data_IF_952683140444
#
_entry.id   IF_952683140444
#
_cell.length_a   1.000
_cell.length_b   1.000
_cell.length_c   1.000
_cell.angle_alpha   90.00
_cell.angle_beta   90.00
_cell.angle_gamma   90.00
#
_symmetry.space_group_name_H-M   'P 1'
#
loop_
_entity.id
_entity.type
_entity.pdbx_description
1 polymer ?
#
# COMPACT_ATOMS: atom_id res chain seq x y z
N UNK A 1 -4.03 23.27 21.21
CA UNK A 1 -4.17 22.65 19.78
C UNK A 1 -4.93 23.42 18.52
N UNK A 2 -5.57 23.29 19.54
CA UNK A 2 -7.45 24.30 19.10
C UNK A 2 -6.80 25.38 18.21
N UNK A 3 -6.08 26.02 18.62
CA UNK A 3 -5.75 27.56 18.18
C UNK A 3 -4.59 27.04 16.87
N UNK A 4 -4.11 26.24 16.69
CA UNK A 4 -3.02 26.11 15.78
C UNK A 4 -4.11 25.18 15.07
N UNK A 5 -4.91 24.32 14.82
CA UNK A 5 -5.65 24.13 13.96
C UNK A 5 -6.75 24.87 13.71
N UNK A 6 -7.01 25.71 13.72
CA UNK A 6 -7.82 27.28 13.88
C UNK A 6 -6.72 28.16 12.78
N UNK A 7 -5.95 28.15 12.58
CA UNK A 7 -4.62 28.77 12.08
C UNK A 7 -4.26 28.37 10.92
N UNK A 8 -4.30 27.04 10.95
CA UNK A 8 -4.04 26.10 9.61
C UNK A 8 -5.22 26.18 8.82
N UNK A 9 -6.25 26.00 9.50
CA UNK A 9 -7.73 25.82 8.35
C UNK A 9 -8.06 27.80 7.61
N UNK A 10 -7.73 28.47 8.22
CA UNK A 10 -7.45 30.10 7.86
C UNK A 10 -6.36 30.12 6.77
N UNK A 11 -5.43 29.39 6.87
CA UNK A 11 -4.20 29.67 5.75
C UNK A 11 -4.73 28.75 5.02
N UNK A 12 -5.12 27.11 5.07
CA UNK A 12 -5.86 26.92 3.82
C UNK A 12 -6.66 27.17 2.99
N UNK A 13 -7.67 27.92 3.26
CA UNK A 13 -8.78 28.48 3.26
C UNK A 13 -8.17 30.17 2.12
N UNK A 14 -7.19 30.28 2.95
CA UNK A 14 -6.48 31.76 1.90
C UNK A 14 -5.84 31.43 0.93
N UNK A 15 -4.93 30.64 0.95
CA UNK A 15 -4.42 29.99 -0.04
C UNK A 15 -5.08 29.30 -1.18
N UNK A 16 -6.22 28.50 -0.90
CA UNK A 16 -7.25 28.41 -1.98
C UNK A 16 -7.85 29.70 -2.65
N UNK A 17 -8.14 30.41 -2.07
CA UNK A 17 -8.91 31.72 -2.45
C UNK A 17 -7.68 32.35 -3.61
N UNK A 18 -6.20 32.30 -2.66
CA UNK A 18 -5.33 33.23 -4.05
C UNK A 18 -4.60 32.31 -5.31
N UNK A 19 -5.27 30.90 -5.27
CA UNK A 19 -5.07 29.72 -6.07
C UNK A 19 -6.44 30.44 -7.40
N UNK A 20 -7.31 30.33 -6.85
CA UNK A 20 -8.35 30.20 -7.44
C UNK A 20 -8.39 31.96 -8.48
N UNK A 21 -7.66 32.90 -7.73
CA UNK A 21 -7.59 34.45 -8.29
C UNK A 21 -6.48 34.17 -9.16
N UNK A 22 -5.80 33.78 -8.66
CA UNK A 22 -4.05 33.07 -9.40
C UNK A 22 -4.66 32.79 -11.36
N UNK A 23 -5.75 31.42 -11.04
CA UNK A 23 -5.65 30.83 -12.13
C UNK A 23 -6.81 31.36 -12.73
N UNK A 24 -7.92 32.52 -12.53
CA UNK A 24 -9.12 32.89 -12.88
C UNK A 24 -9.36 33.29 -14.27
N UNK A 25 -7.65 33.71 -15.01
CA UNK A 25 -7.81 34.30 -16.11
C UNK A 25 -7.51 33.75 -16.96
N UNK A 26 -6.80 32.04 -16.67
CA UNK A 26 -6.83 31.40 -17.93
C UNK A 26 -7.77 30.26 -17.71
N UNK A 27 -8.44 29.89 -16.68
CA UNK A 27 -9.58 28.95 -16.75
C UNK A 27 -10.84 29.66 -16.75
N UNK A 28 -11.25 30.64 -16.51
CA UNK A 28 -12.51 31.38 -16.67
C UNK A 28 -13.46 31.42 -16.00
N UNK A 29 -14.97 31.19 -16.74
CA UNK A 29 -15.62 30.95 -15.50
C UNK A 29 -15.84 29.44 -14.15
N UNK A 30 -15.15 28.54 -14.76
CA UNK A 30 -15.58 27.08 -14.47
C UNK A 30 -15.66 27.29 -12.88
N UNK A 31 -16.18 26.44 -12.23
CA UNK A 31 -16.61 26.10 -11.00
C UNK A 31 -15.28 25.63 -10.16
N UNK A 32 -15.45 26.53 -8.77
CA UNK A 32 -14.40 26.13 -7.96
C UNK A 32 -13.30 24.84 -7.84
N UNK A 33 -14.09 23.99 -7.95
CA UNK A 33 -13.24 22.37 -7.92
C UNK A 33 -12.77 22.31 -9.10
N UNK A 34 -13.46 22.57 -10.18
CA UNK A 34 -13.05 22.27 -12.02
C UNK A 34 -11.80 23.06 -11.79
N UNK A 35 -11.50 24.21 -11.32
CA UNK A 35 -10.15 24.65 -11.34
C UNK A 35 -9.20 24.28 -10.29
N UNK A 36 -9.32 23.84 -9.18
CA UNK A 36 -8.59 22.88 -8.22
C UNK A 36 -7.93 21.80 -9.19
N UNK A 37 -8.90 21.14 -9.57
CA UNK A 37 -8.62 19.67 -10.06
C UNK A 37 -7.40 20.32 -11.39
N UNK A 38 -7.93 21.22 -12.50
CA UNK A 38 -6.76 21.46 -13.70
C UNK A 38 -5.67 21.81 -12.84
N UNK A 39 -5.90 22.85 -11.71
CA UNK A 39 -4.40 23.18 -10.95
C UNK A 39 -3.93 21.75 -10.47
N UNK A 40 -4.40 20.62 -9.88
CA UNK A 40 -3.86 19.43 -9.35
C UNK A 40 -3.41 18.99 -10.82
N UNK A 41 -3.87 18.50 -11.54
CA UNK A 41 -3.46 18.07 -12.76
C UNK A 41 -2.35 18.26 -13.70
N UNK A 42 -2.31 19.26 -13.71
CA UNK A 42 -0.84 20.20 -13.31
C UNK A 42 0.44 19.44 -12.72
N UNK A 43 0.01 19.52 -11.64
CA UNK A 43 1.09 19.14 -10.96
C UNK A 43 1.83 17.32 -10.61
N UNK A 44 0.55 16.50 -11.70
CA UNK A 44 0.90 15.11 -11.32
C UNK A 44 1.26 14.51 -12.19
N UNK A 45 2.31 15.71 -13.46
CA UNK A 45 3.47 15.35 -14.29
C UNK A 45 1.92 14.93 -15.86
N UNK A 46 2.88 14.62 -16.84
CA UNK A 46 2.23 14.51 -18.62
C UNK A 46 1.73 13.14 -18.77
N UNK A 47 1.50 13.00 -17.71
CA UNK A 47 1.41 11.14 -18.35
C UNK A 47 -0.03 11.05 -18.24
N UNK A 48 -1.00 10.12 -18.92
CA UNK A 48 -2.62 9.65 -18.73
C UNK A 48 -2.71 9.27 -16.71
N UNK A 49 -3.47 10.65 -16.89
CA UNK A 49 -4.72 10.43 -15.80
C UNK A 49 -6.12 9.31 -16.06
N UNK A 50 -6.33 8.48 -15.06
CA UNK A 50 -7.73 7.92 -15.35
C UNK A 50 -8.65 8.19 -14.58
N UNK A 51 -9.77 8.01 -14.54
CA UNK A 51 -10.84 8.01 -13.57
C UNK A 51 -10.56 7.67 -12.58
N UNK A 52 -10.13 6.43 -12.63
CA UNK A 52 -9.92 5.60 -11.24
C UNK A 52 -8.84 5.76 -10.34
N UNK A 53 -7.93 6.83 -11.06
CA UNK A 53 -6.56 7.22 -10.08
C UNK A 53 -7.12 8.56 -9.51
N UNK A 54 -8.39 9.35 -9.90
CA UNK A 54 -8.99 10.39 -9.35
C UNK A 54 -9.73 9.79 -8.11
N UNK A 55 -10.55 8.58 -8.63
CA UNK A 55 -11.52 8.27 -7.28
C UNK A 55 -10.65 8.10 -6.30
N UNK A 56 -9.78 6.98 -6.82
CA UNK A 56 -8.65 6.54 -5.50
C UNK A 56 -7.92 7.59 -4.71
N UNK A 57 -7.43 8.61 -5.32
CA UNK A 57 -6.51 9.73 -5.06
C UNK A 57 -7.67 10.76 -3.99
N UNK A 58 -8.93 10.52 -4.31
CA UNK A 58 -9.95 11.60 -3.28
C UNK A 58 -10.73 10.29 -2.47
N UNK A 59 -10.52 9.04 -2.15
CA UNK A 59 -11.49 8.74 -1.09
C UNK A 59 -10.51 8.04 -0.22
N UNK A 60 -11.18 7.96 0.96
CA UNK A 60 -10.16 7.22 2.17
C UNK A 60 -9.00 6.29 2.24
N UNK A 61 -8.26 5.80 2.41
CA UNK A 61 -6.84 4.82 2.07
C UNK A 61 -6.97 4.29 3.47
N UNK A 62 -7.22 2.70 3.31
CA UNK A 62 -6.84 1.87 4.63
C UNK A 62 -5.10 1.72 5.06
N UNK A 63 -4.88 1.50 6.12
CA UNK A 63 -3.26 1.65 6.65
C UNK A 63 -3.35 0.85 7.76
N UNK A 64 -1.77 0.54 8.33
CA UNK A 64 -1.92 -0.05 9.59
C UNK A 64 -1.76 0.86 10.77
N UNK A 65 -2.90 0.83 11.55
CA UNK A 65 -2.48 1.56 12.83
C UNK A 65 -1.70 1.33 13.60
N UNK A 66 -1.09 2.15 14.72
CA UNK A 66 0.34 1.87 15.88
C UNK A 66 -0.83 0.90 16.92
N UNK A 67 -1.88 1.04 16.96
CA UNK A 67 -2.82 -0.30 17.69
C UNK A 67 -2.75 -1.37 17.17
N UNK A 68 -2.37 -1.87 15.81
CA UNK A 68 -2.29 -2.97 15.44
C UNK A 68 -3.86 -2.97 14.12
N UNK A 69 -4.56 -2.49 14.64
CA UNK A 69 -5.17 -2.30 13.36
C UNK A 69 -5.85 -1.93 12.83
N UNK A 70 -6.95 -1.36 11.83
CA UNK A 70 -6.47 -0.11 10.37
C UNK A 70 -7.12 0.63 10.84
N UNK A 71 -6.32 1.71 10.33
CA UNK A 71 -6.55 3.47 10.52
C UNK A 71 -7.53 3.64 8.69
N UNK A 72 -8.19 4.34 8.68
CA UNK A 72 -8.66 5.19 7.66
C UNK A 72 -8.22 6.67 7.84
N UNK A 73 -7.29 7.21 6.40
CA UNK A 73 -7.03 7.97 6.31
C UNK A 73 -7.54 9.12 5.18
N UNK A 74 -8.28 10.28 5.44
CA UNK A 74 -8.53 10.92 4.75
C UNK A 74 -7.78 11.76 3.33
N UNK A 75 -7.61 11.86 2.19
CA UNK A 75 -7.57 12.85 1.10
C UNK A 75 -7.26 13.74 1.71
N UNK A 76 -6.03 14.29 1.41
CA UNK A 76 -5.61 15.79 1.91
C UNK A 76 -6.03 16.77 1.20
N UNK A 77 -7.14 16.43 0.39
CA UNK A 77 -7.71 17.66 -0.51
C UNK A 77 -8.78 18.54 0.27
N UNK A 78 -9.42 19.77 -0.99
CA UNK A 78 -10.58 20.22 -0.51
C UNK A 78 -11.84 19.18 -0.65
N UNK A 79 -12.95 19.38 0.60
CA UNK A 79 -14.05 18.52 0.58
C UNK A 79 -14.84 18.75 -1.05
N UNK A 80 -14.89 19.85 -1.56
CA UNK A 80 -15.83 19.92 -2.61
C UNK A 80 -14.15 19.61 -3.62
N UNK A 81 -13.12 19.29 -4.19
CA UNK A 81 -12.54 18.75 -4.46
C UNK A 81 -12.62 17.11 -4.75
N UNK A 82 -12.58 17.08 -3.45
CA UNK A 82 -12.45 15.72 -3.22
C UNK A 82 -13.71 14.48 -3.46
N UNK A 83 -15.36 15.41 -3.45
CA UNK A 83 -16.32 14.98 -3.93
C UNK A 83 -16.01 14.99 -5.65
N UNK A 84 -15.54 15.51 -6.29
CA UNK A 84 -15.90 16.04 -7.45
C UNK A 84 -15.13 14.52 -8.07
N UNK A 85 -13.76 14.54 -7.58
CA UNK A 85 -12.75 13.61 -8.52
C UNK A 85 -13.20 12.12 -7.65
N UNK A 86 -13.53 11.84 -6.41
CA UNK A 86 -14.45 10.54 -6.01
C UNK A 86 -15.38 9.74 -6.76
N UNK A 87 -16.52 10.76 -7.41
CA UNK A 87 -17.75 10.61 -7.99
C UNK A 87 -17.49 10.73 -10.21
N UNK A 88 -16.57 9.28 -10.61
CA UNK A 88 -16.51 9.01 -11.52
C UNK A 88 -17.48 9.43 -12.76
N UNK A 89 -18.52 9.16 -12.10
CA UNK A 89 -19.93 9.98 -12.69
C UNK A 89 -20.16 11.39 -13.23
N UNK A 90 -19.74 12.24 -12.21
CA UNK A 90 -20.13 13.21 -12.25
C UNK A 90 -18.77 13.89 -12.94
N UNK A 91 -17.30 13.66 -13.00
CA UNK A 91 -16.21 13.96 -13.42
C UNK A 91 -15.86 14.05 -15.33
N UNK A 92 -16.72 12.50 -15.65
CA UNK A 92 -16.88 12.30 -16.92
C UNK A 92 -17.16 13.24 -17.82
N UNK A 93 -18.17 13.72 -17.82
CA UNK A 93 -19.44 14.68 -18.90
C UNK A 93 -17.99 16.36 -18.71
N UNK A 94 -17.40 16.34 -17.40
CA UNK A 94 -16.61 17.63 -17.22
C UNK A 94 -15.48 17.79 -17.62
N UNK A 95 -14.78 16.19 -18.01
CA UNK A 95 -13.80 16.19 -18.59
C UNK A 95 -14.24 16.26 -20.37
N UNK A 96 -15.17 15.80 -20.65
CA UNK A 96 -15.80 15.51 -21.89
C UNK A 96 -15.97 16.81 -22.62
N UNK A 97 -16.22 18.43 -21.61
CA UNK A 97 -16.45 19.95 -21.84
C UNK A 97 -14.37 20.69 -22.01
N UNK A 98 -14.40 19.74 -21.00
CA UNK A 98 -12.72 20.22 -20.84
C UNK A 98 -11.84 19.61 -22.52
N UNK A 99 -12.40 18.83 -23.01
CA UNK A 99 -11.63 18.29 -23.63
C UNK A 99 -11.93 18.45 -25.05
N UNK A 100 -13.81 19.25 -25.29
CA UNK A 100 -13.88 19.97 -26.42
C UNK A 100 -13.79 21.77 -26.41
N UNK A 101 -13.11 22.46 -25.33
CA UNK A 101 -12.03 23.64 -24.76
C UNK A 101 -11.06 23.60 -25.17
N UNK A 102 -10.50 22.07 -25.79
CA UNK A 102 -9.08 21.57 -26.36
C UNK A 102 -7.64 21.78 -24.57
N UNK A 103 -8.71 21.94 -23.48
CA UNK A 103 -7.90 22.50 -22.10
C UNK A 103 -7.48 20.72 -21.84
N UNK A 104 -7.51 19.32 -22.15
CA UNK A 104 -7.21 18.27 -22.22
C UNK A 104 -7.53 16.91 -23.73
N UNK A 105 -6.69 16.34 -23.79
CA UNK A 105 -6.50 15.72 -24.64
C UNK A 105 -7.19 14.23 -23.78
N UNK A 106 -8.18 13.26 -23.89
CA UNK A 106 -8.59 12.00 -24.09
C UNK A 106 -7.84 11.02 -24.85
N UNK A 107 -7.35 9.95 -24.23
CA UNK A 107 -6.72 8.68 -24.94
C UNK A 107 -8.36 7.70 -25.07
N UNK A 108 -7.15 6.83 -26.39
CA UNK A 108 -8.55 5.53 -26.29
C UNK A 108 -8.99 4.39 -25.10
N UNK A 109 -7.88 4.76 -24.15
CA UNK A 109 -7.78 4.28 -22.82
C UNK A 109 -8.29 5.02 -21.82
N UNK A 110 -9.63 5.91 -22.17
CA UNK A 110 -10.25 6.69 -21.07
C UNK A 110 -9.49 7.54 -20.36
N UNK A 111 -8.06 7.21 -20.09
CA UNK A 111 -7.38 8.23 -19.73
C UNK A 111 -6.99 9.53 -19.97
N UNK A 112 -6.75 10.38 -19.38
CA UNK A 112 -6.58 12.48 -20.31
C UNK A 112 -5.48 12.72 -19.64
N UNK A 113 -4.74 13.70 -20.14
CA UNK A 113 -3.55 14.36 -20.05
C UNK A 113 -4.18 15.77 -20.12
N UNK A 114 -3.39 16.56 -19.48
CA UNK A 114 -3.33 18.24 -19.76
C UNK A 114 -2.86 18.96 -20.84
N UNK A 115 -3.16 19.66 -21.52
CA UNK A 115 -2.99 20.18 -22.80
C UNK A 115 -1.86 21.04 -22.13
N UNK A 116 -0.41 20.63 -23.20
CA UNK A 116 1.24 21.23 -22.34
C UNK A 116 0.62 22.81 -22.49
N UNK A 117 0.16 23.53 -23.53
CA UNK A 117 -0.11 25.13 -23.62
C UNK A 117 -0.80 25.60 -22.03
N UNK A 118 -2.23 24.87 -22.15
CA UNK A 118 -2.57 25.29 -20.92
C UNK A 118 -2.01 24.83 -19.51
N UNK A 119 -1.15 23.70 -19.45
CA UNK A 119 -0.28 23.44 -18.13
C UNK A 119 0.35 24.37 -17.79
N UNK A 120 0.95 25.03 -19.12
CA UNK A 120 2.46 26.17 -18.95
C UNK A 120 1.74 27.45 -18.82
N UNK A 121 0.19 27.79 -18.73
CA UNK A 121 -0.28 29.03 -18.84
C UNK A 121 -0.65 29.27 -17.09
N UNK A 122 -1.28 27.93 -16.77
CA UNK A 122 -1.44 27.96 -15.21
C UNK A 122 -0.77 27.70 -14.31
N UNK A 123 0.81 26.84 -14.42
CA UNK A 123 1.70 27.10 -13.72
C UNK A 123 2.14 28.24 -13.99
N UNK A 124 2.49 29.20 -14.85
CA UNK A 124 3.07 30.57 -15.05
C UNK A 124 2.09 31.51 -14.04
N UNK A 125 1.19 31.63 -14.11
CA UNK A 125 0.04 31.90 -13.52
C UNK A 125 0.62 31.65 -11.73
N UNK A 126 0.56 30.90 -11.64
CA UNK A 126 0.74 30.86 -9.87
C UNK A 126 2.16 30.97 -9.34
N UNK A 127 2.10 31.88 -8.54
CA UNK A 127 2.97 32.24 -7.50
C UNK A 127 4.15 31.24 -6.76
N UNK A 128 5.23 31.06 -7.13
CA UNK A 128 6.01 30.30 -6.51
C UNK A 128 5.98 29.59 -5.10
N UNK A 129 5.01 30.36 -4.09
CA UNK A 129 4.77 29.43 -2.85
C UNK A 129 3.55 28.85 -3.02
N UNK A 130 2.71 29.10 -4.05
CA UNK A 130 1.52 28.25 -4.26
C UNK A 130 1.82 27.04 -5.08
N UNK A 131 3.00 26.89 -6.10
CA UNK A 131 3.50 26.02 -6.89
C UNK A 131 3.49 24.86 -6.08
N UNK A 132 4.53 25.00 -4.75
CA UNK A 132 5.10 24.47 -3.63
C UNK A 132 4.11 23.91 -2.83
N UNK A 133 3.13 24.68 -2.57
CA UNK A 133 1.55 23.77 -1.89
C UNK A 133 1.39 22.80 -2.90
N UNK A 134 1.09 23.24 -4.02
CA UNK A 134 0.26 22.39 -5.22
C UNK A 134 1.43 21.26 -5.51
N UNK A 135 2.58 21.23 -5.33
CA UNK A 135 3.62 20.03 -5.89
C UNK A 135 3.47 19.12 -4.66
N UNK A 136 2.97 19.74 -3.21
CA UNK A 136 2.92 18.75 -1.87
C UNK A 136 1.52 18.29 -1.86
N UNK A 137 0.51 18.74 -2.31
CA UNK A 137 -0.80 18.32 -2.68
C UNK A 137 -0.97 17.14 -3.33
N UNK A 138 -0.60 17.16 -4.85
CA UNK A 138 -0.04 16.49 -6.17
C UNK A 138 0.59 14.73 -5.04
N UNK A 139 1.85 15.42 -4.50
CA UNK A 139 2.16 14.26 -4.04
C UNK A 139 1.53 13.14 -3.10
N UNK A 140 0.79 14.41 -2.33
CA UNK A 140 -0.26 13.45 -0.99
C UNK A 140 -1.16 12.59 -1.81
N UNK A 141 -1.80 13.60 -2.67
CA UNK A 141 -2.48 12.75 -3.67
C UNK A 141 -2.66 11.10 -4.30
N UNK A 142 -1.20 11.56 -4.94
CA UNK A 142 -0.52 10.18 -5.56
C UNK A 142 -0.49 9.32 -4.62
N UNK A 143 -0.04 9.79 -3.66
CA UNK A 143 0.48 8.55 -2.33
C UNK A 143 -0.89 8.40 -1.40
N UNK A 144 -2.01 8.91 -2.39
CA UNK A 144 -3.45 7.99 -1.65
C UNK A 144 -3.73 6.80 -2.52
N UNK A 145 -3.20 7.36 -4.21
CA UNK A 145 -3.60 6.56 -5.19
C UNK A 145 -2.86 4.72 -5.49
N UNK A 146 -2.29 4.62 -4.22
CA UNK A 146 -1.11 3.17 -3.87
C UNK A 146 -2.06 2.51 -3.17
N UNK A 147 -2.42 1.15 -3.34
CA UNK A 147 -2.76 0.45 -2.87
C UNK A 147 -1.81 -0.27 -1.75
N UNK A 148 -2.62 -0.59 -0.88
CA UNK A 148 -1.38 -0.88 0.68
C UNK A 148 -1.64 -2.62 0.19
N UNK A 149 -0.51 -2.80 0.58
CA UNK A 149 0.00 -4.41 0.43
C UNK A 149 -0.83 -5.02 1.61
N UNK A 150 -1.74 -6.20 1.47
CA UNK A 150 -2.71 -6.93 1.71
C UNK A 150 -4.12 -6.25 2.99
N UNK A 151 -3.98 -4.79 2.62
CA UNK A 151 -5.23 -3.98 3.36
C UNK A 151 -6.28 -3.66 2.00
N UNK A 152 -5.65 -3.98 1.12
CA UNK A 152 -6.52 -2.77 -0.36
C UNK A 152 -6.49 -4.04 -1.65
N UNK A 153 -7.77 -4.16 -1.93
CA UNK A 153 -7.56 -5.36 -3.11
C UNK A 153 -6.23 -4.40 -4.18
N UNK A 154 -5.66 -5.60 -4.75
CA UNK A 154 -4.67 -5.09 -5.81
C UNK A 154 -5.22 -4.07 -6.92
N UNK A 155 -4.80 -2.85 -7.31
CA UNK A 155 -4.90 -2.29 -7.91
C UNK A 155 -4.33 -2.53 -9.77
N UNK A 156 -5.25 -2.78 -10.85
CA UNK A 156 -4.30 -3.13 -12.23
C UNK A 156 -2.99 -2.12 -12.15
N UNK A 157 -1.70 -2.60 -12.31
CA UNK A 157 -0.55 -1.91 -12.11
C UNK A 157 0.12 -0.76 -13.23
N UNK A 158 -0.53 -1.08 -13.91
CA UNK A 158 -0.56 0.53 -14.63
C UNK A 158 -1.70 1.90 -14.44
N UNK A 159 -2.26 1.32 -13.47
CA UNK A 159 -2.81 2.82 -13.03
C UNK A 159 -2.46 3.02 -11.33
N UNK A 160 -1.50 1.89 -10.99
CA UNK A 160 -1.25 2.52 -9.67
C UNK A 160 0.60 2.79 -9.62
N UNK A 161 1.26 2.29 -10.72
CA UNK A 161 2.56 2.18 -10.93
C UNK A 161 3.61 3.73 -10.52
N UNK A 162 2.92 4.48 -11.31
CA UNK A 162 4.15 5.81 -11.15
C UNK A 162 3.65 7.03 -10.74
N UNK A 163 2.68 7.71 -10.08
CA UNK A 163 2.91 9.07 -9.63
C UNK A 163 3.46 9.25 -8.65
N UNK A 164 3.73 8.74 -7.69
CA UNK A 164 4.46 9.13 -6.41
C UNK A 164 6.10 8.75 -6.64
N UNK A 165 6.39 8.12 -7.79
CA UNK A 165 8.06 7.50 -7.87
C UNK A 165 8.28 8.34 -8.80
N UNK A 166 7.86 9.36 -9.17
CA UNK A 166 8.68 10.21 -10.04
C UNK A 166 8.62 11.92 -9.60
N UNK A 167 8.18 11.66 -8.03
CA UNK A 167 8.88 13.15 -7.59
C UNK A 167 9.75 12.63 -6.90
N UNK A 168 10.66 13.16 -7.54
CA UNK A 168 12.16 13.37 -7.14
C UNK A 168 12.10 14.48 -5.19
N UNK A 169 12.30 14.46 -4.30
CA UNK A 169 12.33 15.12 -2.91
C UNK A 169 13.43 15.78 -3.08
N UNK A 170 12.78 17.03 -3.10
CA UNK A 170 13.75 18.26 -3.09
C UNK A 170 13.36 18.86 -1.55
N UNK A 171 14.48 19.67 -1.25
CA UNK A 171 14.30 20.51 0.23
C UNK A 171 12.72 20.98 -0.03
N UNK A 172 11.63 21.56 -0.44
CA UNK A 172 10.71 21.59 -0.30
C UNK A 172 9.70 20.60 0.21
N UNK A 173 9.99 19.86 0.76
CA UNK A 173 9.36 18.74 1.23
C UNK A 173 9.85 18.54 2.95
N UNK A 174 10.68 19.20 2.97
CA UNK A 174 11.17 19.08 4.61
C UNK A 174 10.09 19.72 5.89
N UNK A 175 9.19 20.68 5.03
CA UNK A 175 8.24 21.56 5.32
C UNK A 175 6.65 20.83 5.71
N UNK A 176 6.56 19.03 5.79
CA UNK A 176 5.66 18.29 5.46
C UNK A 176 5.78 18.22 7.18
N UNK A 177 4.84 17.85 7.72
CA UNK A 177 4.33 17.37 9.38
C UNK A 177 5.13 15.73 9.21
N UNK A 178 5.57 15.36 10.37
CA UNK A 178 5.87 13.89 10.80
C UNK A 178 4.86 13.32 10.44
N UNK A 179 3.34 12.84 10.31
CA UNK A 179 2.82 12.36 9.59
C UNK A 179 2.59 12.11 8.32
N UNK A 180 2.68 13.70 7.81
CA UNK A 180 2.55 13.67 6.33
C UNK A 180 4.04 12.64 5.75
N UNK A 181 5.28 13.40 6.06
CA UNK A 181 6.35 12.17 6.23
C UNK A 181 6.06 10.84 5.88
N UNK A 182 5.91 10.48 7.12
CA UNK A 182 5.54 9.16 7.37
C UNK A 182 4.69 8.32 6.21
N UNK A 183 3.52 8.98 5.98
CA UNK A 183 2.78 8.63 5.02
C UNK A 183 3.92 8.55 3.07
N UNK A 184 4.24 9.71 3.09
CA UNK A 184 4.69 9.82 1.68
C UNK A 184 6.10 8.62 1.74
N UNK A 185 6.75 7.81 2.64
CA UNK A 185 7.89 7.27 2.73
C UNK A 185 6.99 5.83 3.00
N UNK A 186 5.70 6.10 3.24
CA UNK A 186 4.59 4.58 3.33
C UNK A 186 4.52 4.01 1.69
N UNK A 187 3.88 5.12 1.14
CA UNK A 187 3.38 5.38 -0.21
C UNK A 187 4.35 4.56 -1.11
N UNK A 188 5.63 5.27 -0.66
CA UNK A 188 6.46 5.15 -1.75
C UNK A 188 7.24 3.84 -1.74
N UNK A 189 7.28 3.33 -0.69
CA UNK A 189 7.68 1.80 -0.17
C UNK A 189 6.93 0.70 -0.88
N UNK A 190 5.58 0.93 -1.05
CA UNK A 190 4.40 0.51 -1.42
C UNK A 190 4.37 0.32 -3.14
N UNK A 191 4.75 1.65 -3.45
CA UNK A 191 4.36 1.83 -5.29
C UNK A 191 6.03 1.19 -5.34
N UNK A 192 7.11 1.37 -5.05
CA UNK A 192 7.77 -0.18 -5.27
C UNK A 192 7.78 -0.96 -5.77
N UNK A 193 6.73 -1.69 -5.09
CA UNK A 193 6.35 -2.70 -5.71
C UNK A 193 6.01 -2.96 -6.81
N UNK A 194 4.79 -2.31 -7.76
CA UNK A 194 5.13 -1.65 -9.15
C UNK A 194 5.81 -1.19 -10.11
N UNK A 195 7.26 -1.54 -9.67
CA UNK A 195 8.56 -1.09 -10.65
C UNK A 195 9.35 -1.89 -10.61
N UNK A 196 10.11 -2.15 -11.69
CA UNK A 196 11.55 -2.83 -11.71
C UNK A 196 12.40 -2.18 -10.31
N UNK A 197 13.68 -3.17 -10.50
CA UNK A 197 14.60 -2.83 -9.64
C UNK A 197 15.47 -1.34 -9.47
N UNK A 198 15.42 -1.03 -10.21
CA UNK A 198 15.61 0.76 -10.32
C UNK A 198 15.15 1.64 -9.93
N UNK A 199 13.38 1.60 -10.22
CA UNK A 199 12.33 2.21 -9.45
C UNK A 199 12.45 1.91 -7.82
N UNK A 200 12.78 0.79 -7.98
CA UNK A 200 12.70 0.69 -5.84
C UNK A 200 13.59 0.89 -5.78
N UNK A 201 15.09 1.12 -6.03
CA UNK A 201 16.27 1.83 -5.62
C UNK A 201 15.66 3.14 -5.20
N UNK A 202 15.23 3.62 -6.42
CA UNK A 202 14.82 5.03 -6.67
C UNK A 202 13.83 5.68 -5.53
N UNK A 203 12.65 4.41 -5.26
CA UNK A 203 11.54 4.76 -4.14
C UNK A 203 12.38 4.90 -2.77
N UNK A 204 13.13 3.46 -2.83
CA UNK A 204 14.08 3.83 -1.26
C UNK A 204 14.97 4.91 -1.05
N UNK A 205 15.96 5.34 -2.15
CA UNK A 205 16.55 6.61 -1.64
C UNK A 205 15.52 7.72 -1.59
N UNK A 206 14.38 8.03 -2.09
CA UNK A 206 13.42 9.18 -1.32
C UNK A 206 13.27 9.10 -0.55
N UNK A 207 12.65 7.63 -0.02
CA UNK A 207 12.19 7.40 1.36
C UNK A 207 13.25 7.55 2.49
N UNK A 208 14.68 7.02 2.34
CA UNK A 208 15.68 7.61 3.32
C UNK A 208 15.77 9.38 3.31
N UNK A 209 15.68 9.65 1.98
CA UNK A 209 16.02 11.42 2.50
C UNK A 209 15.05 12.21 3.01
N UNK A 210 13.46 11.45 2.69
CA UNK A 210 12.28 12.10 3.93
C UNK A 210 12.52 11.58 5.52
N UNK A 211 13.18 10.80 5.70
CA UNK A 211 13.37 9.41 7.18
C UNK A 211 14.61 10.98 7.89
N UNK A 212 15.05 11.89 6.99
CA UNK A 212 16.04 12.43 8.23
C UNK A 212 14.99 13.92 9.13
N UNK A 213 15.86 13.20 10.12
CA UNK A 213 15.03 14.11 11.35
C UNK A 213 13.84 13.50 12.25
N UNK A 214 13.31 11.79 11.35
CA UNK A 214 12.27 11.24 11.58
C UNK A 214 12.52 10.28 12.77
N UNK A 215 11.93 10.26 14.38
CA UNK A 215 12.35 9.16 15.12
C UNK A 215 11.13 8.34 14.60
N UNK A 216 11.17 7.38 14.15
CA UNK A 216 10.26 6.46 13.94
C UNK A 216 10.98 4.86 13.44
N UNK A 217 11.18 4.17 14.29
CA UNK A 217 11.42 2.60 14.54
C UNK A 217 10.62 2.38 13.51
N UNK A 218 9.43 2.09 13.41
CA UNK A 218 8.96 1.01 12.30
C UNK A 218 9.33 1.59 11.12
N UNK A 219 9.29 3.06 10.54
CA UNK A 219 9.97 3.38 9.18
C UNK A 219 11.32 2.81 9.26
N UNK A 220 12.39 2.56 9.97
CA UNK A 220 13.32 2.33 9.79
C UNK A 220 13.75 0.90 9.59
N UNK A 221 12.94 0.26 10.24
CA UNK A 221 13.04 -1.64 9.88
C UNK A 221 12.42 -1.35 8.46
N UNK A 222 11.05 -0.57 8.18
CA UNK A 222 10.50 -0.77 7.07
C UNK A 222 11.06 -0.57 5.62
N UNK A 223 11.84 0.44 5.51
CA UNK A 223 13.18 1.24 4.87
C UNK A 223 14.08 0.02 4.45
N UNK A 224 14.89 -0.01 5.63
CA UNK A 224 15.76 -1.52 5.58
C UNK A 224 15.89 -2.64 5.03
N UNK A 225 14.31 -3.47 5.50
CA UNK A 225 13.11 -4.39 5.08
C UNK A 225 13.19 -4.29 3.00
N UNK A 226 12.84 -2.91 2.36
CA UNK A 226 12.47 -3.14 1.72
C UNK A 226 13.96 -2.63 0.66
N UNK A 227 14.72 -2.09 1.42
CA UNK A 227 16.21 -1.76 0.94
C UNK A 227 17.32 -3.43 1.09
N UNK A 228 16.95 -4.13 2.06
CA UNK A 228 17.68 -5.90 1.86
C UNK A 228 17.00 -6.49 0.15
N UNK A 229 15.43 -6.39 0.09
CA UNK A 229 15.20 -7.07 -0.86
C UNK A 229 15.38 -6.53 -2.18
N UNK A 230 15.58 -4.88 -2.26
CA UNK A 230 16.22 -4.67 -3.89
C UNK A 230 17.29 -4.83 -3.86
N UNK A 231 18.63 -4.99 -2.92
CA UNK A 231 19.44 -5.19 -2.95
C UNK A 231 19.94 -6.79 -3.01
N UNK A 232 18.97 -7.52 -2.88
CA UNK A 232 19.22 -9.02 -3.33
C UNK A 232 18.74 -9.13 -4.57
N UNK A 233 17.80 -8.33 -5.41
CA UNK A 233 17.63 -8.78 -6.58
C UNK A 233 18.44 -8.15 -7.49
N UNK A 234 19.58 -7.11 -7.18
CA UNK A 234 20.56 -6.94 -8.14
C UNK A 234 21.46 -7.77 -7.86
N UNK A 235 22.00 -9.00 -7.18
CA UNK A 235 22.67 -9.87 -6.88
C UNK A 235 23.55 -8.98 -5.84
N UNK A 236 23.90 -8.14 -4.93
CA UNK A 236 24.34 -7.48 -3.90
C UNK A 236 23.72 -7.55 -2.35
N UNK A 237 23.95 -9.28 -2.20
CA UNK A 237 23.75 -10.23 -1.08
C UNK A 237 24.25 -9.35 0.10
N UNK A 238 25.75 -8.60 0.11
CA UNK A 238 26.66 -8.25 0.98
C UNK A 238 26.21 -7.04 1.49
N UNK A 239 25.29 -6.18 0.59
CA UNK A 239 24.92 -4.46 1.22
C UNK A 239 24.08 -4.97 1.83
N UNK A 240 22.96 -5.89 0.79
CA UNK A 240 21.82 -6.08 2.02
C UNK A 240 21.99 -6.56 3.08
N UNK A 241 22.92 -7.27 3.30
CA UNK A 241 22.66 -8.15 5.06
C UNK A 241 23.60 -6.78 6.16
N UNK A 242 24.76 -6.09 5.34
CA UNK A 242 25.30 -5.30 6.27
C UNK A 242 23.89 -3.99 6.06
N UNK A 243 22.77 -3.91 5.57
CA UNK A 243 21.60 -2.75 5.79
C UNK A 243 21.09 -3.31 7.16
N UNK A 244 20.52 -4.56 7.11
CA UNK A 244 19.77 -5.35 8.12
C UNK A 244 20.49 -5.47 9.31
N UNK A 245 21.89 -5.89 9.25
CA UNK A 245 23.12 -6.00 10.76
C UNK A 245 22.97 -4.03 11.20
N UNK A 246 23.04 -2.79 10.56
CA UNK A 246 23.03 -1.91 10.89
C UNK A 246 21.82 -1.17 11.61
N UNK A 247 20.54 -1.64 11.54
CA UNK A 247 19.32 -1.95 11.97
C UNK A 247 18.84 -2.48 13.23
N UNK A 248 19.09 -3.59 12.86
CA UNK A 248 18.94 -4.79 13.93
C UNK A 248 20.51 -5.59 14.52
N UNK A 249 21.37 -5.05 15.01
CA UNK A 249 22.76 -5.77 15.15
C UNK A 249 22.06 -7.03 16.09
N UNK A 250 22.71 -7.76 15.91
CA UNK A 250 22.68 -9.40 16.64
C UNK A 250 22.25 -9.37 18.18
N UNK A 251 22.92 -8.70 18.76
CA UNK A 251 22.59 -8.30 20.55
C UNK A 251 21.04 -7.26 20.55
N UNK A 252 20.78 -6.85 19.34
CA UNK A 252 19.63 -6.78 19.47
C UNK A 252 17.81 -7.47 19.18
N UNK A 253 18.50 -8.45 18.61
CA UNK A 253 17.77 -9.13 17.70
C UNK A 253 16.68 -9.90 18.19
N UNK A 254 16.87 -9.77 19.74
CA UNK A 254 16.13 -10.12 20.90
C UNK A 254 15.58 -9.54 21.77
N UNK A 255 15.39 -7.91 21.34
CA UNK A 255 14.37 -7.44 22.72
C UNK A 255 13.07 -6.70 21.70
N UNK A 256 12.16 -6.66 22.83
CA UNK A 256 11.05 -6.92 22.56
C UNK A 256 10.39 -5.41 22.17
N UNK A 257 9.75 -5.35 21.53
CA UNK A 257 8.93 -3.53 21.10
C UNK A 257 7.64 -3.75 21.81
N UNK A 258 7.34 -2.78 22.32
CA UNK A 258 5.67 -2.59 22.27
C UNK A 258 5.03 -2.07 22.03
N UNK A 259 5.32 -1.43 20.76
CA UNK A 259 4.48 -1.17 19.25
C UNK A 259 4.23 -2.40 18.52
N UNK A 260 3.24 -2.67 18.50
CA UNK A 260 2.47 -3.44 18.04
C UNK A 260 3.45 -3.55 15.99
N UNK A 261 2.79 -2.78 15.37
CA UNK A 261 3.22 -2.38 14.03
C UNK A 261 4.69 -2.27 14.06
N UNK A 262 5.84 -1.85 14.88
CA UNK A 262 7.19 -1.97 14.82
C UNK A 262 7.54 -3.11 15.10
N UNK A 263 6.97 -3.85 16.16
CA UNK A 263 7.32 -5.30 16.01
C UNK A 263 6.87 -6.37 15.06
N UNK A 264 5.95 -6.27 14.62
CA UNK A 264 5.68 -6.84 13.19
C UNK A 264 7.05 -6.53 11.61
N UNK A 265 6.76 -5.03 11.85
CA UNK A 265 7.93 -4.36 11.16
C UNK A 265 9.71 -5.05 11.33
N UNK A 266 9.53 -5.14 12.64
CA UNK A 266 10.95 -5.84 13.46
C UNK A 266 10.91 -7.82 12.88
N UNK A 267 9.80 -8.12 12.50
CA UNK A 267 9.47 -9.46 12.06
C UNK A 267 10.15 -9.84 10.63
N UNK A 268 9.95 -8.76 10.10
CA UNK A 268 9.82 -9.02 8.50
C UNK A 268 11.49 -8.89 8.64
N UNK A 269 12.11 -8.10 9.30
CA UNK A 269 13.52 -8.44 9.56
C UNK A 269 14.48 -9.45 9.70
N UNK A 270 14.17 -10.00 10.80
CA UNK A 270 14.48 -11.31 11.48
C UNK A 270 14.25 -12.72 10.57
N UNK A 271 13.11 -12.54 9.78
CA UNK A 271 12.71 -13.31 8.35
C UNK A 271 14.24 -13.11 7.29
N UNK A 272 14.31 -11.69 7.31
CA UNK A 272 15.68 -11.86 6.34
C UNK A 272 16.63 -12.59 7.03
N UNK A 273 17.32 -12.16 7.72
CA UNK A 273 18.22 -12.94 8.92
C UNK A 273 18.22 -14.42 8.96
N UNK A 274 17.28 -14.94 8.81
CA UNK A 274 16.95 -16.05 8.75
C UNK A 274 17.30 -16.74 7.56
N UNK A 275 16.94 -15.79 6.47
CA UNK A 275 16.98 -16.46 5.10
C UNK A 275 18.48 -16.67 4.92
N UNK A 276 19.24 -15.63 5.40
CA UNK A 276 20.91 -15.14 5.21
C UNK A 276 21.33 -16.40 6.09
N UNK A 277 21.03 -17.04 6.74
CA UNK A 277 21.45 -18.54 7.75
C UNK A 277 21.31 -19.27 6.98
N UNK A 278 20.05 -19.46 6.50
CA UNK A 278 19.75 -20.87 5.36
C UNK A 278 20.56 -20.85 4.32
N UNK A 279 20.67 -19.69 3.49
CA UNK A 279 21.69 -19.62 2.68
C UNK A 279 22.95 -19.97 2.52
N UNK A 280 23.24 -19.66 4.19
CA UNK A 280 24.86 -20.26 4.24
C UNK A 280 24.76 -21.57 4.94
N UNK A 281 23.30 -22.91 4.98
CA UNK A 281 23.75 -23.81 5.60
C UNK A 281 23.66 -23.77 7.20
N UNK A 282 23.47 -22.35 7.32
CA UNK A 282 23.23 -22.45 8.71
C UNK A 282 22.07 -22.74 9.34
N UNK A 283 21.36 -23.94 9.21
CA UNK A 283 19.83 -23.72 9.72
C UNK A 283 19.40 -23.74 11.20
N UNK A 284 20.29 -24.15 12.21
CA UNK A 284 19.93 -23.92 13.13
C UNK A 284 20.28 -22.66 13.81
N UNK A 285 20.68 -22.46 13.48
CA UNK A 285 20.49 -20.42 13.55
C UNK A 285 19.17 -19.52 13.03
N UNK A 286 19.17 -20.39 11.90
CA UNK A 286 17.83 -19.95 11.13
C UNK A 286 16.76 -19.93 12.00
N UNK A 287 16.14 -21.61 12.49
CA UNK A 287 15.14 -21.95 13.29
C UNK A 287 15.13 -21.37 15.00
N UNK A 288 16.44 -20.69 15.41
CA UNK A 288 16.46 -20.16 16.82
C UNK A 288 15.97 -18.91 16.63
N UNK A 289 16.78 -17.90 15.33
CA UNK A 289 16.08 -16.21 15.17
C UNK A 289 14.31 -16.76 15.23
N UNK A 290 14.09 -17.64 14.31
CA UNK A 290 12.40 -17.77 14.19
C UNK A 290 11.71 -17.95 15.18
N UNK A 291 12.41 -18.78 16.34
CA UNK A 291 11.55 -19.16 16.85
C UNK A 291 11.72 -17.68 18.40
N UNK A 292 12.74 -17.21 18.27
CA UNK A 292 12.82 -15.82 18.88
C UNK A 292 11.77 -14.58 18.48
N UNK A 293 11.23 -15.17 17.52
CA UNK A 293 10.07 -13.74 17.24
C UNK A 293 8.26 -14.56 17.57
N UNK A 294 7.47 -13.94 17.99
CA UNK A 294 6.67 -14.81 18.38
C UNK A 294 5.21 -13.02 18.19
N UNK A 295 4.00 -13.91 17.88
CA UNK A 295 3.14 -12.31 18.12
C UNK A 295 3.03 -12.24 19.42
N UNK A 296 2.56 -10.40 19.88
CA UNK A 296 2.60 -9.77 21.33
C UNK A 296 1.11 -10.56 22.05
N UNK A 297 0.38 -11.16 21.19
CA UNK A 297 -0.60 -11.60 21.93
C UNK A 297 -0.87 -13.10 21.16
N UNK A 298 -1.97 -13.77 22.06
CA UNK A 298 -2.25 -15.43 21.21
C UNK A 298 -3.21 -15.40 20.82
N UNK A 299 -4.00 -14.04 20.03
CA UNK A 299 -4.56 -13.93 18.88
C UNK A 299 -3.73 -12.66 17.89
N UNK A 300 -2.73 -12.83 17.02
CA UNK A 300 -1.99 -12.19 16.47
C UNK A 300 -2.71 -11.16 15.82
N UNK A 301 -2.11 -9.82 15.59
CA UNK A 301 -2.56 -8.62 15.19
C UNK A 301 -2.74 -9.42 13.58
N UNK A 302 -3.55 -8.36 12.80
CA UNK A 302 -3.67 -8.29 11.34
C UNK A 302 -2.52 -8.57 10.91
N UNK A 303 -1.66 -6.95 10.79
CA UNK A 303 0.07 -6.84 10.79
C UNK A 303 0.65 -7.91 11.21
N UNK A 304 0.37 -8.86 12.28
CA UNK A 304 1.27 -9.92 12.71
C UNK A 304 1.73 -10.86 12.09
N UNK A 305 -0.04 -11.33 11.46
CA UNK A 305 -0.22 -12.17 10.79
C UNK A 305 0.33 -12.06 9.36
N UNK A 306 0.35 -11.12 8.39
CA UNK A 306 1.09 -10.83 7.69
C UNK A 306 2.34 -11.07 7.62
N UNK A 307 3.01 -10.80 8.94
CA UNK A 307 4.96 -11.47 9.38
C UNK A 307 4.38 -12.86 9.32
N UNK A 308 3.61 -13.63 10.00
CA UNK A 308 3.41 -15.00 9.77
C UNK A 308 3.33 -15.29 8.48
N UNK A 309 2.30 -15.07 7.60
CA UNK A 309 2.21 -15.13 6.24
C UNK A 309 3.64 -15.43 5.25
N UNK A 310 4.27 -14.34 5.65
CA UNK A 310 5.26 -13.89 4.82
C UNK A 310 6.90 -14.77 5.15
N UNK A 311 7.02 -15.01 6.53
CA UNK A 311 7.67 -16.24 7.29
C UNK A 311 7.12 -17.63 6.60
N UNK A 312 5.99 -18.09 6.47
CA UNK A 312 5.66 -19.33 6.04
C UNK A 312 5.85 -19.38 4.79
N UNK A 313 6.04 -18.75 3.75
CA UNK A 313 6.40 -18.80 2.47
C UNK A 313 7.63 -18.45 1.45
N UNK A 314 8.34 -18.13 2.45
CA UNK A 314 10.00 -17.88 2.95
C UNK A 314 10.41 -19.38 3.02
N UNK A 315 10.32 -20.04 4.54
CA UNK A 315 10.05 -21.38 4.38
C UNK A 315 10.21 -22.38 3.47
N UNK A 316 9.09 -22.19 3.05
CA UNK A 316 8.42 -22.87 1.79
C UNK A 316 9.68 -22.96 0.48
N UNK A 317 9.92 -21.51 0.22
CA UNK A 317 10.80 -21.44 -1.46
C UNK A 317 12.35 -21.95 -0.64
N UNK A 318 12.83 -22.09 0.64
CA UNK A 318 13.78 -21.94 0.72
C UNK A 318 14.48 -23.65 0.90
N UNK A 319 13.42 -24.42 0.91
CA UNK A 319 13.30 -25.72 0.84
C UNK A 319 12.58 -26.37 0.53
N UNK A 320 12.17 -27.02 -0.69
CA UNK A 320 11.23 -27.41 -1.91
C UNK A 320 11.28 -28.93 -1.10
N UNK A 321 11.93 -29.14 -0.54
CA UNK A 321 11.85 -31.15 0.13
C UNK A 321 11.48 -30.76 1.57
N UNK A 322 11.49 -29.56 2.90
CA UNK A 322 10.62 -29.91 3.81
C UNK A 322 8.88 -29.97 3.62
N UNK A 323 8.84 -31.18 3.33
CA UNK A 323 7.27 -31.38 3.52
C UNK A 323 6.52 -30.33 4.73
N UNK A 324 6.06 -29.22 4.48
CA UNK A 324 5.55 -28.23 5.91
C UNK A 324 4.17 -28.80 5.43
N UNK A 325 3.52 -29.63 4.29
CA UNK A 325 2.28 -29.77 3.79
C UNK A 325 0.88 -29.49 4.88
N UNK A 326 1.37 -29.65 6.00
CA UNK A 326 0.19 -29.94 7.36
C UNK A 326 0.20 -28.15 7.77
N UNK A 327 1.55 -27.87 7.78
CA UNK A 327 1.63 -26.26 8.42
C UNK A 327 1.42 -25.29 7.56
N UNK A 328 1.54 -25.59 6.30
CA UNK A 328 1.22 -24.82 4.68
C UNK A 328 -0.07 -24.75 4.66
N UNK A 329 -0.76 -25.87 4.81
CA UNK A 329 -2.49 -26.13 5.00
C UNK A 329 -3.25 -25.18 6.37
N UNK A 330 -2.18 -25.29 6.89
CA UNK A 330 -3.05 -24.87 8.58
C UNK A 330 -2.67 -23.12 8.31
N UNK A 331 -2.00 -22.32 7.97
CA UNK A 331 -1.44 -21.27 7.42
C UNK A 331 -2.74 -20.55 6.19
N UNK A 332 -2.54 -21.47 4.97
CA UNK A 332 -3.58 -21.01 4.50
C UNK A 332 -5.26 -20.62 5.20
N UNK A 333 -5.39 -22.09 5.90
CA UNK A 333 -6.47 -21.81 6.66
C UNK A 333 -7.12 -20.52 7.30
N UNK A 334 -5.83 -20.20 7.81
CA UNK A 334 -5.70 -19.33 9.13
C UNK A 334 -5.82 -17.58 8.12
N UNK A 335 -5.18 -17.95 6.77
CA UNK A 335 -5.02 -16.83 5.85
C UNK A 335 -6.50 -16.25 6.01
N UNK A 336 -7.26 -17.65 4.88
CA UNK A 336 -8.92 -17.60 4.65
C UNK A 336 -9.62 -17.24 5.68
N UNK A 337 -9.62 -17.84 6.84
CA UNK A 337 -10.28 -17.16 7.88
C UNK A 337 -9.91 -16.15 8.62
N UNK A 338 -9.36 -15.41 8.25
CA UNK A 338 -8.43 -13.71 8.58
C UNK A 338 -9.66 -12.60 7.54
N UNK A 339 -8.89 -13.31 6.21
CA UNK A 339 -9.63 -12.86 5.15
C UNK A 339 -11.02 -12.80 5.66
N UNK A 340 -11.74 -13.94 6.04
CA UNK A 340 -13.21 -13.83 5.98
C UNK A 340 -13.53 -12.84 7.21
N UNK A 341 -13.35 -13.00 8.17
CA UNK A 341 -13.26 -12.17 9.16
C UNK A 341 -12.59 -10.55 9.14
N UNK A 342 -12.25 -10.54 7.65
CA UNK A 342 -11.75 -8.87 7.78
C UNK A 342 -12.49 -8.33 6.56
N UNK A 343 -13.74 -8.97 5.84
CA UNK A 343 -15.06 -8.94 4.74
C UNK A 343 -14.58 -9.04 3.12
N UNK A 344 -13.23 -9.07 3.20
CA UNK A 344 -12.09 -9.49 1.97
C UNK A 344 -12.52 -11.08 1.20
N UNK A 345 -13.59 -11.56 1.11
CA UNK A 345 -14.06 -12.69 0.71
C UNK A 345 -13.61 -13.16 -0.81
N UNK A 346 -13.07 -12.37 -1.56
CA UNK A 346 -12.69 -12.64 -2.97
C UNK A 346 -11.12 -12.53 -2.92
N UNK A 347 -10.50 -12.19 -1.88
CA UNK A 347 -8.91 -12.63 -1.71
C UNK A 347 -8.83 -13.50 -1.06
N UNK A 348 -9.50 -14.18 0.10
CA UNK A 348 -9.83 -15.18 0.94
C UNK A 348 -9.70 -16.28 -0.15
N UNK A 349 -10.89 -16.33 -1.25
CA UNK A 349 -11.20 -17.48 -2.28
C UNK A 349 -9.99 -17.66 -3.13
N UNK A 350 -9.31 -16.38 -3.54
CA UNK A 350 -8.11 -16.50 -4.43
C UNK A 350 -7.28 -17.54 -3.91
N UNK A 351 -6.86 -17.21 -2.37
CA UNK A 351 -5.44 -17.38 -1.60
C UNK A 351 -5.84 -18.88 -1.18
N UNK A 352 -7.12 -19.26 -1.27
CA UNK A 352 -7.52 -20.58 -0.64
C UNK A 352 -7.29 -21.58 -2.05
N UNK A 353 -7.70 -21.55 -3.16
CA UNK A 353 -7.97 -21.89 -4.58
C UNK A 353 -6.61 -21.84 -5.44
N UNK A 354 -5.44 -21.21 -4.68
CA UNK A 354 -4.08 -21.44 -5.28
C UNK A 354 -3.53 -22.35 -4.54
N UNK A 355 -3.80 -22.67 -3.23
CA UNK A 355 -3.27 -23.82 -2.54
C UNK A 355 -4.10 -25.16 -2.88
N UNK A 356 -5.51 -25.07 -2.52
CA UNK A 356 -5.91 -26.06 -3.22
C UNK A 356 -5.33 -26.33 -4.01
N UNK A 357 -5.21 -25.82 -5.98
CA UNK A 357 -4.95 -26.17 -7.03
C UNK A 357 -3.44 -26.70 -6.47
N UNK A 358 -2.73 -26.49 -5.93
CA UNK A 358 -1.31 -26.70 -5.67
C UNK A 358 -1.23 -28.03 -5.26
N UNK A 359 -1.90 -28.29 -3.67
CA UNK A 359 -2.01 -29.94 -3.16
C UNK A 359 -2.70 -31.12 -4.39
N UNK A 360 -3.94 -30.14 -5.36
CA UNK A 360 -4.15 -31.67 -6.27
C UNK A 360 -3.14 -31.75 -7.05
N UNK A 361 -1.87 -30.84 -7.73
CA UNK A 361 -1.08 -31.21 -7.78
C UNK A 361 -0.04 -32.20 -7.56
N UNK A 362 0.30 -32.44 -6.23
CA UNK A 362 1.31 -32.84 -5.90
C UNK A 362 1.02 -34.29 -5.03
N UNK A 363 -0.52 -34.35 -5.38
CA UNK A 363 -1.16 -35.98 -5.11
C UNK A 363 -1.62 -35.73 -3.93
N UNK A 364 -1.30 -34.67 -2.97
CA UNK A 364 -2.18 -34.56 -1.59
C UNK A 364 -3.34 -34.88 -1.27
N UNK A 365 -3.65 -35.45 -0.43
CA UNK A 365 -4.93 -35.33 -0.10
C UNK A 365 -5.39 -33.76 0.45
N UNK A 366 -6.76 -33.61 -0.27
CA UNK A 366 -7.13 -31.93 -0.19
C UNK A 366 -7.36 -31.73 1.24
N UNK A 367 -6.62 -31.14 1.64
CA UNK A 367 -7.02 -30.75 3.43
C UNK A 367 -8.62 -30.55 3.57
N UNK A 368 -9.43 -31.02 4.46
CA UNK A 368 -10.75 -31.04 4.43
C UNK A 368 -10.88 -29.35 5.01
N UNK A 369 -10.16 -28.74 5.79
CA UNK A 369 -10.50 -27.67 6.36
C UNK A 369 -10.59 -26.15 5.57
N UNK A 370 -9.08 -26.37 4.21
CA UNK A 370 -9.44 -25.42 3.10
C UNK A 370 -10.49 -25.43 2.45
N UNK A 371 -11.11 -26.78 2.37
CA UNK A 371 -12.33 -26.30 1.37
C UNK A 371 -13.58 -26.22 2.21
N UNK A 372 -13.50 -26.21 3.56
CA UNK A 372 -14.41 -25.83 4.04
C UNK A 372 -14.42 -23.96 4.33
N UNK A 373 -13.34 -23.31 4.97
CA UNK A 373 -12.82 -22.06 4.30
C UNK A 373 -13.22 -21.35 3.30
N UNK A 374 -12.98 -21.99 2.79
CA UNK A 374 -13.34 -21.70 0.66
C UNK A 374 -14.69 -21.79 0.62
N UNK A 375 -15.30 -22.83 1.21
CA UNK A 375 -16.85 -22.83 1.81
C UNK A 375 -17.71 -21.50 1.94
N UNK A 376 -16.84 -21.15 3.11
CA UNK A 376 -17.39 -20.11 3.90
C UNK A 376 -17.21 -18.36 3.46
N UNK A 377 -15.90 -18.89 2.62
CA UNK A 377 -15.92 -17.51 1.60
C UNK A 377 -17.11 -17.18 0.51
N UNK A 378 -17.26 -18.73 -0.08
CA UNK A 378 -18.62 -18.37 -1.16
C UNK A 378 -19.72 -17.79 -0.12
N UNK A 379 -19.73 -18.65 0.85
CA UNK A 379 -21.03 -18.24 1.68
C UNK A 379 -21.58 -16.64 1.88
N UNK A 380 -20.08 -15.90 2.64
CA UNK A 380 -20.07 -14.79 2.83
C UNK A 380 -20.58 -13.85 1.39
N UNK A 381 -20.16 -14.52 0.27
CA UNK A 381 -19.91 -14.09 -0.98
C UNK A 381 -21.47 -14.09 -1.40
N UNK A 382 -22.17 -14.92 -1.06
CA UNK A 382 -23.91 -14.68 -1.27
C UNK A 382 -23.93 -15.88 -2.30
N UNK A 383 -22.72 -16.59 -2.55
CA UNK A 383 -22.34 -17.77 -3.80
C UNK A 383 -23.18 -19.51 -3.19
N UNK A 384 -24.34 -19.39 -2.72
CA UNK A 384 -24.80 -20.35 -1.73
C UNK A 384 -24.85 -21.53 -2.84
N UNK A 385 -25.03 -22.10 -3.80
CA UNK A 385 -24.56 -23.13 -4.55
C UNK A 385 -23.29 -23.47 -5.17
N UNK A 386 -22.05 -22.36 -4.89
CA UNK A 386 -20.87 -22.86 -4.99
C UNK A 386 -20.71 -23.55 -3.53
N UNK A 387 -20.84 -22.77 -2.43
CA UNK A 387 -20.58 -23.18 -1.13
C UNK A 387 -21.23 -24.68 -0.67
N UNK A 388 -22.28 -25.11 -0.98
CA UNK A 388 -22.88 -26.24 -1.15
C UNK A 388 -22.15 -27.21 -1.81
N UNK A 389 -21.34 -27.00 -3.08
CA UNK A 389 -20.52 -28.04 -3.46
C UNK A 389 -19.51 -28.64 -2.57
N UNK A 390 -18.91 -27.40 -1.79
CA UNK A 390 -17.50 -27.67 -1.07
C UNK A 390 -17.97 -28.16 0.29
N UNK A 391 -19.23 -27.98 0.81
CA UNK A 391 -19.69 -28.63 2.23
C UNK A 391 -20.01 -30.45 1.97
N UNK A 392 -20.86 -30.81 0.94
CA UNK A 392 -20.62 -32.13 0.24
C UNK A 392 -19.53 -33.25 0.60
N UNK A 393 -18.39 -32.58 0.43
CA UNK A 393 -16.83 -33.37 0.59
C UNK A 393 -17.08 -34.12 1.56
N UNK A 394 -17.44 -33.65 2.91
CA UNK A 394 -17.25 -34.53 4.26
C UNK A 394 -18.56 -35.36 4.25
N UNK A 395 -18.61 -36.77 4.97
CA UNK A 395 -19.86 -37.58 5.08
C UNK A 395 -20.09 -36.95 6.56
N UNK A 396 -21.63 -36.70 6.64
CA UNK A 396 -22.09 -36.46 7.79
C UNK A 396 -21.77 -37.11 9.54
N UNK A 397 -20.88 -36.94 9.72
CA UNK A 397 -20.50 -37.71 11.10
C UNK A 397 -21.04 -36.30 12.52
N UNK A 398 -22.13 -36.96 12.90
CA UNK A 398 -22.77 -36.38 14.23
C UNK A 398 -23.16 -35.20 14.61
N UNK A 399 -24.16 -35.00 14.52
CA UNK A 399 -24.91 -33.53 15.31
C UNK A 399 -23.89 -33.37 16.67
N UNK A 400 -23.67 -32.10 16.71
CA UNK A 400 -23.18 -31.23 17.81
C UNK A 400 -23.74 -30.43 17.54
N UNK A 401 -25.49 -30.49 17.97
CA UNK A 401 -26.24 -29.66 18.35
C UNK A 401 -27.48 -29.82 18.96
N UNK A 402 -27.27 -29.83 20.38
CA UNK A 402 -27.92 -30.04 21.63
C UNK A 402 -27.33 -29.12 22.37
#
# INVERSE_FOLDING_TARGET
MVQRIRNTASLDCRLKKLTLTAVFGVLGVRSRSVRLALVLFCFLGQDDISLALCARGATTRKRWADSSGIDETEADLDFGLALLLADSTALLPILHELQLDGIISISPSNAFRMDPVYSTKILAALPLELRHLWRLKALLFASQTIPWEYLEPECNSHICSTPCLRYKITKDYWALDSNKKAEVISSLLEASRFTDVEGRLFAIANAKELMIGLNSRYLKYYVAYKESLALRLTGDVAQAKEVLNSILPIASRYSSSRNVKTHSARGHILIQHALDYSQASELDKAIELLKGWEAMSRHPSPIESTSHLQRSERLISIQPKLCFTPYRTDLFFNIGGTLIELDDYTYAESQLRKELLRQAKEKDKVAPLLNLTLAESFFAQERYAKAQRFRRIFPRGKSYMS
#
